data_IF_084315536988
#
_entry.id   IF_084315536988
#
_cell.length_a   1.000
_cell.length_b   1.000
_cell.length_c   1.000
_cell.angle_alpha   90.00
_cell.angle_beta   90.00
_cell.angle_gamma   90.00
#
_symmetry.space_group_name_H-M   'P 1'
#
loop_
_entity.id
_entity.type
_entity.pdbx_description
1 polymer ?
#
# COMPACT_ATOMS: atom_id res chain seq x y z
N UNK A 1 -7.05 -12.10 2.92
CA UNK A 1 -8.15 -11.63 4.42
C UNK A 1 -7.34 -11.48 5.47
N UNK A 2 -7.05 -12.80 6.12
CA UNK A 2 -6.06 -12.86 7.60
C UNK A 2 -4.92 -11.74 7.92
N UNK A 3 -4.41 -11.63 6.47
CA UNK A 3 -2.81 -10.93 7.27
C UNK A 3 -3.46 -9.38 6.70
N UNK A 4 -4.34 -8.90 6.22
CA UNK A 4 -5.15 -7.89 6.12
C UNK A 4 -5.55 -7.15 7.14
N UNK A 5 -6.40 -8.13 8.08
CA UNK A 5 -6.70 -8.36 9.40
C UNK A 5 -6.03 -7.77 10.21
N UNK A 6 -4.52 -8.85 10.20
CA UNK A 6 -3.66 -7.97 10.99
C UNK A 6 -2.81 -7.17 10.98
N UNK A 7 -2.78 -6.49 10.11
CA UNK A 7 -2.24 -5.41 9.67
C UNK A 7 -2.93 -4.49 10.39
N UNK A 8 -3.64 -4.34 10.78
CA UNK A 8 -4.99 -3.63 11.80
C UNK A 8 -6.24 -2.87 10.59
N UNK A 9 -6.44 -3.29 9.54
CA UNK A 9 -7.29 -2.97 8.67
C UNK A 9 -9.11 -3.22 9.34
N UNK A 10 -9.66 -2.63 9.02
CA UNK A 10 -11.20 -3.08 9.25
C UNK A 10 -11.80 -4.57 8.88
N UNK A 11 -12.90 -4.94 9.39
CA UNK A 11 -13.38 -6.08 9.15
C UNK A 11 -13.90 -6.32 7.42
N UNK A 12 -14.97 -5.22 7.64
CA UNK A 12 -15.50 -4.97 6.30
C UNK A 12 -14.47 -4.96 5.63
N UNK A 13 -13.47 -3.98 4.99
CA UNK A 13 -12.46 -3.78 4.20
C UNK A 13 -11.20 -4.28 4.08
N UNK A 14 -11.26 -5.35 5.18
CA UNK A 14 -9.77 -6.30 5.03
C UNK A 14 -9.91 -7.30 3.95
N UNK A 15 -11.21 -7.18 2.98
CA UNK A 15 -11.08 -8.07 1.86
C UNK A 15 -10.82 -7.24 0.67
N UNK A 16 -10.84 -6.01 0.54
CA UNK A 16 -10.45 -5.40 -0.27
C UNK A 16 -9.02 -4.86 -0.18
N UNK A 17 -8.54 -4.98 1.02
CA UNK A 17 -6.96 -4.54 1.39
C UNK A 17 -5.99 -5.91 1.15
N UNK A 18 -6.82 -7.34 1.26
CA UNK A 18 -6.22 -8.04 0.90
C UNK A 18 -6.11 -8.70 -0.62
N UNK A 19 -7.18 -8.60 -1.29
CA UNK A 19 -7.30 -8.24 -2.83
C UNK A 19 -5.83 -7.29 -3.35
N UNK A 20 -5.73 -6.46 -3.24
CA UNK A 20 -4.90 -5.41 -3.65
C UNK A 20 -3.45 -5.96 -3.05
N UNK A 21 -3.62 -6.63 -1.48
CA UNK A 21 -1.57 -7.38 -1.64
C UNK A 21 -1.59 -8.42 -2.44
N UNK A 22 -3.05 -9.04 -2.64
CA UNK A 22 -2.25 -10.37 -3.76
C UNK A 22 -1.88 -10.01 -4.79
N UNK A 23 -2.92 -8.84 -5.49
CA UNK A 23 -2.55 -8.05 -6.82
C UNK A 23 -0.81 -7.56 -6.82
N UNK A 24 -0.76 -6.95 -5.66
CA UNK A 24 1.08 -6.76 -5.80
C UNK A 24 1.81 -7.98 -6.02
N UNK A 25 1.54 -8.93 -4.99
CA UNK A 25 2.64 -10.03 -5.12
C UNK A 25 2.39 -11.10 -6.26
N UNK A 26 1.33 -10.69 -7.00
CA UNK A 26 1.09 -11.94 -8.26
C UNK A 26 1.61 -10.86 -9.52
N UNK A 27 1.19 -9.19 -9.42
CA UNK A 27 0.91 -8.90 -10.32
C UNK A 27 2.50 -7.89 -10.30
N UNK A 28 2.20 -6.71 -9.67
CA UNK A 28 2.95 -5.71 -9.53
C UNK A 28 2.23 -4.38 -8.56
N UNK A 29 3.18 -3.84 -8.17
CA UNK A 29 2.75 -2.93 -7.29
C UNK A 29 1.98 -1.68 -7.90
N UNK A 30 2.76 -1.11 -9.10
CA UNK A 30 1.64 -0.19 -9.72
C UNK A 30 0.62 -0.27 -10.11
N UNK A 31 -0.44 -1.90 -10.81
CA UNK A 31 -1.44 -1.93 -10.69
C UNK A 31 -2.26 -2.01 -9.38
N UNK A 32 -1.34 -2.65 -8.32
CA UNK A 32 -2.38 -2.12 -6.97
C UNK A 32 -2.35 -1.13 -6.52
N UNK A 33 -1.58 -0.03 -6.90
CA UNK A 33 -1.66 1.33 -6.76
C UNK A 33 -3.04 2.08 -7.66
N UNK A 34 -3.20 2.05 -8.71
CA UNK A 34 -4.13 1.85 -10.03
C UNK A 34 -5.20 1.42 -9.02
N UNK A 35 -5.38 0.68 -8.45
CA UNK A 35 -6.71 0.04 -7.52
C UNK A 35 -7.03 0.80 -6.36
N UNK A 36 -5.84 1.31 -5.40
CA UNK A 36 -5.93 2.17 -4.78
C UNK A 36 -6.56 3.73 -4.71
N UNK A 37 -5.67 4.08 -5.96
CA UNK A 37 -6.20 5.08 -6.63
C UNK A 37 -7.88 5.28 -7.06
N UNK A 38 -8.14 4.45 -7.91
CA UNK A 38 -9.61 4.11 -8.07
C UNK A 38 -10.50 4.37 -6.40
N UNK A 39 -10.33 3.64 -5.47
CA UNK A 39 -11.05 3.74 -4.32
C UNK A 39 -11.21 5.22 -3.78
N UNK A 40 -9.93 5.81 -3.56
CA UNK A 40 -9.46 7.62 -2.99
C UNK A 40 -10.79 8.27 -4.02
N UNK A 41 -10.20 8.50 -5.25
CA UNK A 41 -10.86 9.16 -6.18
C UNK A 41 -12.61 8.69 -5.69
N UNK A 42 -12.63 7.46 -5.49
CA UNK A 42 -14.53 7.19 -5.29
C UNK A 42 -14.89 8.31 -4.14
N UNK A 43 -13.96 8.02 -2.92
CA UNK A 43 -13.99 8.85 -1.64
C UNK A 43 -14.28 10.49 -2.16
N UNK A 44 -13.42 10.74 -2.78
CA UNK A 44 -12.91 12.18 -2.52
C UNK A 44 -14.15 12.90 -3.66
N UNK A 45 -14.96 11.72 -4.86
CA UNK A 45 -15.98 12.50 -5.20
C UNK A 45 -17.20 12.70 -4.45
N UNK A 46 -17.31 11.60 -3.28
CA UNK A 46 -18.66 11.95 -2.52
C UNK A 46 -19.59 10.49 -3.00
N UNK A 47 -18.85 9.35 -3.21
CA UNK A 47 -19.47 8.07 -3.79
C UNK A 47 -20.33 8.01 -3.14
N UNK A 48 -21.49 7.41 -2.75
CA UNK A 48 -21.42 5.97 -2.15
C UNK A 48 -21.00 5.15 -1.75
N UNK A 49 -20.77 4.71 -0.27
CA UNK A 49 -19.89 3.58 0.48
C UNK A 49 -20.11 2.45 -0.26
N UNK A 50 -21.22 2.07 -0.59
CA UNK A 50 -21.83 0.63 -1.10
C UNK A 50 -22.79 1.26 -2.09
N UNK A 51 -22.22 0.30 -3.15
CA UNK A 51 -23.15 0.38 -4.54
C UNK A 51 -23.62 -1.44 -4.81
N UNK A 52 -24.98 -1.48 -4.14
CA UNK A 52 -25.54 -2.72 -3.84
C UNK A 52 -24.46 -3.32 -2.85
N UNK A 53 -24.45 -4.58 -3.38
CA UNK A 53 -22.64 -5.65 -2.89
C UNK A 53 -21.79 -5.19 -3.21
N UNK A 54 -21.36 -4.22 -3.51
CA UNK A 54 -19.67 -3.90 -3.46
C UNK A 54 -19.66 -2.63 -2.94
N UNK A 55 -18.28 -2.29 -2.45
CA UNK A 55 -18.01 -1.09 -1.76
C UNK A 55 -16.93 -0.56 -2.32
N UNK A 56 -17.32 0.78 -2.63
CA UNK A 56 -17.01 1.94 -3.74
C UNK A 56 -15.71 2.42 -3.22
N UNK A 57 -15.49 2.53 -2.17
CA UNK A 57 -14.09 3.26 -1.32
C UNK A 57 -13.76 2.74 -0.45
N UNK A 58 -12.61 3.19 0.41
CA UNK A 58 -11.77 2.43 1.79
C UNK A 58 -11.57 3.92 2.46
N UNK A 59 -11.47 3.48 3.76
CA UNK A 59 -11.41 4.43 4.61
C UNK A 59 -9.99 4.58 5.11
N UNK A 60 -10.31 6.16 5.44
CA UNK A 60 -8.57 6.82 5.70
C UNK A 60 -7.27 5.74 6.26
N UNK A 61 -8.05 5.06 6.98
CA UNK A 61 -6.55 4.39 7.73
C UNK A 61 -6.36 3.16 6.83
N UNK A 62 -7.15 2.59 6.45
CA UNK A 62 -6.97 1.48 5.02
C UNK A 62 -6.10 1.99 3.87
N UNK A 63 -6.55 3.16 3.67
CA UNK A 63 -6.20 4.16 2.67
C UNK A 63 -4.36 4.02 2.66
N UNK A 64 -3.81 4.42 4.03
CA UNK A 64 -2.64 4.50 4.85
C UNK A 64 -2.20 3.16 4.90
N UNK A 65 -2.70 2.12 5.38
CA UNK A 65 -2.31 0.61 5.66
C UNK A 65 -2.12 0.18 4.25
N UNK A 66 -2.52 0.16 3.34
CA UNK A 66 -2.37 -0.27 1.59
C UNK A 66 -1.36 0.72 1.57
N UNK A 67 -1.39 1.95 1.41
CA UNK A 67 0.17 2.65 0.96
C UNK A 67 1.31 2.10 1.11
N UNK A 68 1.49 1.40 2.52
CA UNK A 68 2.59 1.61 3.22
C UNK A 68 2.62 -0.01 2.52
N UNK A 69 2.09 -0.71 2.63
CA UNK A 69 1.73 -2.26 2.69
C UNK A 69 1.87 -2.51 0.92
N UNK A 70 2.01 -1.56 -0.15
CA UNK A 70 2.13 -1.59 -1.07
C UNK A 70 3.38 -1.09 -1.58
N UNK A 71 3.87 -0.30 -0.50
CA UNK A 71 5.38 0.19 -0.93
C UNK A 71 6.47 -0.50 -0.81
N UNK A 72 7.08 -1.04 -2.04
CA UNK A 72 8.06 -1.86 -1.86
C UNK A 72 7.81 -3.19 -3.26
N UNK A 73 9.14 -2.97 -3.90
CA UNK A 73 9.03 -4.19 -5.27
C UNK A 73 8.85 -5.39 -5.40
N UNK A 74 8.70 -6.13 -4.15
CA UNK A 74 8.45 -7.38 -3.46
C UNK A 74 7.92 -7.86 -4.61
N UNK A 75 7.62 -8.01 -5.18
CA UNK A 75 6.83 -8.97 -6.70
C UNK A 75 7.75 -10.14 -7.46
N UNK A 76 7.11 -10.70 -8.26
CA UNK A 76 7.63 -11.77 -8.76
C UNK A 76 8.24 -11.40 -10.37
N UNK A 77 7.72 -10.02 -10.66
CA UNK A 77 8.33 -9.11 -11.80
C UNK A 77 9.61 -9.15 -11.58
N UNK A 78 9.88 -8.44 -10.21
CA UNK A 78 10.99 -7.48 -9.67
C UNK A 78 11.96 -8.28 -9.94
N UNK A 79 11.94 -9.97 -9.28
CA UNK A 79 12.88 -10.74 -9.18
C UNK A 79 13.41 -11.17 -10.42
N UNK A 80 13.03 -11.36 -11.28
CA UNK A 80 12.92 -11.69 -12.70
C UNK A 80 14.52 -10.31 -12.96
N UNK A 81 13.84 -9.28 -13.09
CA UNK A 81 14.37 -8.24 -13.14
C UNK A 81 15.84 -7.79 -12.41
N UNK A 82 16.13 -8.31 -10.83
CA UNK A 82 17.19 -8.36 -10.03
C UNK A 82 17.96 -9.62 -10.22
N UNK A 83 17.57 -10.58 -10.81
CA UNK A 83 17.85 -11.72 -11.15
C UNK A 83 18.61 -11.41 -12.45
N UNK A 84 18.41 -10.68 -13.29
CA UNK A 84 18.68 -10.74 -15.42
C UNK A 84 19.96 -9.49 -14.63
N UNK A 85 19.82 -8.33 -13.74
CA UNK A 85 20.55 -7.18 -13.57
C UNK A 85 21.79 -7.95 -12.92
N UNK A 86 22.01 -8.63 -11.60
CA UNK A 86 22.96 -9.13 -10.37
C UNK A 86 23.67 -10.10 -11.36
N UNK A 87 23.34 -11.35 -12.10
CA UNK A 87 23.51 -12.42 -13.04
C UNK A 87 24.22 -11.51 -14.49
N UNK A 88 24.00 -10.40 -15.22
CA UNK A 88 25.04 -9.84 -16.14
C UNK A 88 26.34 -9.40 -15.10
N UNK A 89 25.99 -8.69 -14.12
CA UNK A 89 27.60 -8.42 -13.50
C UNK A 89 28.31 -8.88 -12.55
N UNK A 90 27.78 -10.24 -12.28
CA UNK A 90 28.70 -11.20 -11.60
C UNK A 90 28.30 -12.83 -11.93
N UNK A 91 28.26 -13.04 -13.34
CA UNK A 91 27.57 -14.36 -13.80
C UNK A 91 28.48 -15.75 -13.41
N UNK A 92 29.48 -15.57 -12.80
CA UNK A 92 29.94 -16.60 -11.73
C UNK A 92 28.91 -16.82 -10.22
N UNK A 93 28.01 -16.52 -10.12
CA UNK A 93 27.19 -16.35 -8.88
C UNK A 93 25.98 -16.48 -8.87
N UNK A 94 25.38 -17.06 -10.20
CA UNK A 94 24.01 -17.12 -10.42
C UNK A 94 23.58 -18.59 -10.10
N UNK A 95 24.16 -18.97 -9.57
CA UNK A 95 23.29 -19.64 -8.48
C UNK A 95 23.00 -19.55 -7.51
N UNK A 96 24.09 -19.05 -6.88
CA UNK A 96 23.62 -18.23 -5.35
C UNK A 96 23.16 -17.03 -5.36
N UNK A 97 22.62 -16.92 -6.50
CA UNK A 97 21.57 -15.17 -6.37
C UNK A 97 20.20 -16.23 -6.29
N UNK A 98 19.62 -17.54 -7.69
CA UNK A 98 18.65 -17.85 -7.97
C UNK A 98 18.65 -18.51 -6.53
N UNK A 99 19.12 -19.15 -5.66
CA UNK A 99 19.18 -19.94 -4.64
C UNK A 99 18.24 -19.09 -3.78
N UNK A 100 18.58 -18.03 -3.39
CA UNK A 100 18.28 -16.99 -2.11
C UNK A 100 17.09 -16.12 -2.90
N UNK A 101 16.57 -15.97 -3.72
CA UNK A 101 15.95 -15.06 -4.70
C UNK A 101 14.17 -14.98 -4.28
N UNK A 102 13.80 -16.31 -3.66
CA UNK A 102 12.68 -16.96 -3.29
C UNK A 102 12.58 -15.83 -1.61
N UNK A 103 13.48 -16.13 -0.93
CA UNK A 103 13.74 -15.99 0.35
C UNK A 103 14.05 -14.53 0.33
N UNK A 104 14.59 -13.71 -0.52
CA UNK A 104 14.79 -12.30 -0.67
C UNK A 104 13.29 -11.98 -0.98
N UNK A 105 12.67 -12.25 -1.81
CA UNK A 105 10.81 -12.17 -2.27
C UNK A 105 10.35 -11.56 -0.69
N UNK A 106 10.31 -12.75 -0.03
CA UNK A 106 9.46 -12.85 1.01
C UNK A 106 9.60 -12.07 2.11
N UNK A 107 10.64 -11.88 2.19
CA UNK A 107 11.97 -10.94 3.14
C UNK A 107 11.29 -9.42 2.87
N UNK A 108 11.30 -9.58 1.26
CA UNK A 108 10.99 -7.56 1.16
C UNK A 108 9.47 -7.73 1.46
N UNK A 109 8.46 -8.46 1.29
CA UNK A 109 6.96 -8.74 1.07
C UNK A 109 6.68 -8.39 3.20
N UNK A 110 7.48 -8.99 3.74
CA UNK A 110 7.52 -9.00 5.03
C UNK A 110 8.13 -7.66 5.71
N UNK A 111 8.86 -6.88 5.35
CA UNK A 111 9.35 -5.47 5.82
C UNK A 111 8.12 -4.21 4.86
N UNK A 112 7.53 -4.45 4.02
CA UNK A 112 6.72 -3.47 3.54
C UNK A 112 5.03 -3.95 4.05
N UNK A 113 5.01 -5.04 5.20
CA UNK A 113 4.19 -5.74 6.09
C UNK A 113 4.04 -4.71 7.33
N UNK A 114 5.74 -5.02 8.07
CA UNK A 114 5.95 -4.38 9.05
C UNK A 114 5.88 -3.23 8.76
N UNK A 115 6.51 -2.67 7.75
CA UNK A 115 6.41 -1.22 7.98
C UNK A 115 4.96 -0.15 7.79
N UNK A 116 3.94 -1.30 7.33
CA UNK A 116 2.41 -0.57 6.94
C UNK A 116 2.14 -0.66 8.81
N UNK A 117 2.31 -2.18 9.44
CA UNK A 117 1.78 -1.66 10.90
C UNK A 117 2.26 -0.34 11.48
N UNK A 118 3.73 -0.22 11.68
CA UNK A 118 4.12 0.67 12.20
C UNK A 118 3.94 1.95 11.88
N UNK A 119 3.41 2.29 10.33
CA UNK A 119 2.48 3.10 10.19
C UNK A 119 1.04 3.64 10.97
N UNK A 120 0.19 2.28 11.11
CA UNK A 120 -1.05 2.15 12.28
C UNK A 120 -0.50 2.95 13.44
N UNK A 121 0.42 2.65 13.89
CA UNK A 121 0.39 2.13 15.06
C UNK A 121 1.00 3.24 15.69
N UNK A 122 1.57 4.24 14.31
CA UNK A 122 1.97 5.76 15.01
C UNK A 122 0.68 6.58 15.36
N UNK A 123 0.87 7.45 16.36
CA UNK A 123 -0.25 8.41 17.33
C UNK A 123 -0.84 8.99 15.81
N UNK A 124 -0.04 9.90 15.42
CA UNK A 124 -0.60 10.37 14.07
C UNK A 124 -2.06 9.67 13.06
N UNK A 125 -1.93 8.59 13.21
CA UNK A 125 -2.59 8.38 12.16
C UNK A 125 -4.33 7.61 12.85
N UNK A 126 -4.02 7.56 14.24
CA UNK A 126 -4.87 7.20 15.44
C UNK A 126 -5.91 7.97 15.22
N UNK A 127 -5.00 9.57 15.36
CA UNK A 127 -5.72 11.14 15.86
C UNK A 127 -6.26 11.50 14.49
N UNK A 128 -6.40 10.46 13.27
CA UNK A 128 -6.99 11.41 11.61
C UNK A 128 -6.16 12.31 11.52
N UNK A 129 -4.87 12.63 12.13
CA UNK A 129 -4.09 14.04 11.44
C UNK A 129 -3.12 13.89 10.39
N UNK A 130 -2.84 12.28 10.33
CA UNK A 130 -1.76 12.24 9.28
C UNK A 130 -2.86 11.41 7.97
N UNK A 131 -3.15 12.60 6.90
CA UNK A 131 -3.39 12.21 5.90
C UNK A 131 -2.30 12.13 4.40
N UNK A 132 -2.16 11.17 3.50
CA UNK A 132 -1.47 11.30 2.59
C UNK A 132 -2.55 11.12 1.03
N UNK A 133 -3.25 12.96 0.79
CA UNK A 133 -3.93 12.73 -0.34
C UNK A 133 -2.85 12.49 -1.76
N UNK A 134 -2.79 11.46 -2.24
CA UNK A 134 -2.65 11.42 -3.64
C UNK A 134 -3.42 12.66 -4.58
N UNK A 135 -2.77 13.90 -4.47
CA UNK A 135 -4.19 14.98 -5.40
C UNK A 135 -3.48 14.88 -6.57
N UNK A 136 -4.40 14.46 -7.14
CA UNK A 136 -3.84 14.53 -8.62
C UNK A 136 -4.41 15.83 -9.34
N UNK A 137 -3.74 16.86 -9.32
CA UNK A 137 -3.43 17.79 -9.79
C UNK A 137 -1.90 18.10 -10.39
N UNK A 138 -1.87 18.40 -11.68
CA UNK A 138 -0.79 18.47 -12.40
C UNK A 138 0.35 19.41 -12.20
N UNK A 139 0.34 19.93 -10.41
CA UNK A 139 1.21 21.50 -10.61
C UNK A 139 2.12 21.08 -9.21
N UNK A 140 1.64 19.96 -8.05
CA UNK A 140 2.30 19.84 -7.05
C UNK A 140 3.16 18.45 -6.83
N UNK A 141 4.41 17.95 -7.28
CA UNK A 141 5.20 17.28 -7.08
C UNK A 141 5.66 16.83 -5.56
N UNK A 142 4.77 16.96 -4.70
CA UNK A 142 5.64 16.51 -3.24
C UNK A 142 4.51 15.45 -2.87
N UNK A 143 4.48 13.90 -2.53
CA UNK A 143 3.97 13.46 -1.66
C UNK A 143 4.10 14.05 -0.19
N UNK A 144 3.77 14.94 0.17
CA UNK A 144 3.97 15.12 1.46
C UNK A 144 2.93 14.54 2.38
N UNK A 145 3.40 14.44 3.23
CA UNK A 145 2.81 13.78 4.41
C UNK A 145 2.01 14.89 4.81
N UNK A 146 0.45 15.06 5.11
CA UNK A 146 -0.22 16.22 5.40
C UNK A 146 -0.78 15.80 6.81
N UNK A 147 0.10 16.71 7.55
CA UNK A 147 -0.24 16.45 9.21
C UNK A 147 -1.07 18.18 8.91
N UNK A 148 -2.75 17.12 9.37
CA UNK A 148 -4.28 18.24 9.20
C UNK A 148 -3.75 19.12 10.64
N UNK A 149 -3.69 20.18 11.33
CA UNK A 149 -3.83 20.88 11.87
C UNK A 149 -4.80 20.62 13.25
N UNK A 150 -4.85 20.42 14.46
CA UNK A 150 -6.29 20.07 15.10
C UNK A 150 -7.50 21.10 14.38
N UNK A 151 -8.38 19.63 14.22
CA UNK A 151 -9.90 20.46 13.99
C UNK A 151 -10.11 21.58 14.93
N UNK A 152 -10.14 22.93 14.37
CA UNK A 152 -11.28 23.70 15.16
C UNK A 152 -12.72 23.71 14.91
N UNK A 153 -13.29 22.41 15.85
CA UNK A 153 -14.78 22.63 15.92
C UNK A 153 -14.98 24.15 16.21
N UNK A 154 -15.55 24.59 15.56
CA UNK A 154 -15.95 26.07 16.03
C UNK A 154 -16.48 26.92 17.02
N UNK A 155 -15.60 27.88 16.90
CA UNK A 155 -15.98 28.84 17.88
C UNK A 155 -15.89 30.34 16.97
N UNK A 156 -16.70 30.84 16.91
CA UNK A 156 -17.17 32.56 16.16
C UNK A 156 -16.58 32.16 14.43
#
# INVERSE_FOLDING_TARGET
>A
MPLAFLLGASWEESFLVAEMLGVKFFLNEFVAYQQLSTYQNNRLMGLPEWDGSQKQWISPRAETIVTFALCGFANQSSIGIMLGGLTSMAPQRKGDFSSIVLRALLTGSCVSLINACLAVLSPWVALGRIYMPMQHSPISRNAAIIITPPYVSGLN
#
